data_IF_944336020820
#
_entry.id   IF_944336020820
#
_cell.length_a   1.000
_cell.length_b   1.000
_cell.length_c   1.000
_cell.angle_alpha   90.00
_cell.angle_beta   90.00
_cell.angle_gamma   90.00
#
_symmetry.space_group_name_H-M   'P 1'
#
loop_
_entity.id
_entity.type
_entity.pdbx_description
1 polymer ?
#
# COMPACT_ATOMS: atom_id res chain seq x y z
N UNK A 1 -0.49 72.03 -22.25
CA UNK A 1 -0.10 71.74 -23.40
C UNK A 1 0.21 70.51 -23.99
N UNK A 2 -1.28 70.33 -25.41
CA UNK A 2 -0.87 68.97 -26.14
C UNK A 2 0.80 68.80 -26.76
N UNK A 3 0.94 67.52 -26.67
CA UNK A 3 1.97 67.63 -28.08
C UNK A 3 1.28 65.94 -28.31
N UNK A 4 0.25 65.70 -29.51
CA UNK A 4 0.43 64.37 -29.78
C UNK A 4 1.33 63.86 -31.25
N UNK A 5 2.12 63.00 -31.45
CA UNK A 5 2.73 62.85 -32.72
C UNK A 5 2.65 61.08 -32.94
N UNK A 6 2.01 61.18 -34.03
CA UNK A 6 1.62 59.67 -34.16
C UNK A 6 2.21 58.82 -35.14
N UNK A 7 2.16 57.54 -34.65
CA UNK A 7 2.78 56.64 -34.85
C UNK A 7 2.91 56.36 -36.27
N UNK A 8 4.20 55.81 -36.68
CA UNK A 8 4.50 55.52 -38.26
C UNK A 8 4.88 53.95 -38.41
N UNK A 9 4.17 53.44 -38.48
CA UNK A 9 4.03 51.58 -38.72
C UNK A 9 5.44 51.44 -39.90
N UNK A 10 6.17 50.40 -39.34
CA UNK A 10 6.81 49.38 -40.00
C UNK A 10 6.73 48.32 -39.20
N UNK A 11 5.96 47.50 -40.07
CA UNK A 11 5.78 45.90 -39.85
C UNK A 11 7.18 45.07 -39.94
N UNK A 12 7.79 44.73 -38.59
CA UNK A 12 8.27 43.69 -38.80
C UNK A 12 8.41 42.15 -38.58
N UNK A 13 7.61 41.46 -39.06
CA UNK A 13 7.38 40.15 -38.58
C UNK A 13 8.41 39.37 -38.52
N UNK A 14 8.74 39.20 -36.81
CA UNK A 14 9.48 37.51 -36.63
C UNK A 14 9.52 37.47 -35.23
N UNK A 15 8.81 36.13 -34.92
CA UNK A 15 9.11 35.40 -33.59
C UNK A 15 9.55 35.72 -32.33
N UNK A 16 8.50 36.00 -31.09
CA UNK A 16 9.02 36.08 -29.78
C UNK A 16 7.91 35.35 -28.77
N UNK A 17 7.29 34.30 -29.47
CA UNK A 17 5.94 33.39 -28.48
C UNK A 17 6.12 32.54 -29.42
N UNK A 18 6.86 31.18 -28.10
CA UNK A 18 6.84 31.48 -26.53
C UNK A 18 7.60 30.35 -26.30
N UNK A 19 7.91 30.51 -25.44
CA UNK A 19 9.74 29.64 -24.51
C UNK A 19 8.99 29.94 -23.28
N UNK A 20 8.04 30.39 -22.18
CA UNK A 20 7.68 30.35 -20.89
C UNK A 20 7.36 29.08 -20.40
N UNK A 21 6.46 28.07 -21.46
CA UNK A 21 5.71 26.96 -21.26
C UNK A 21 6.51 25.24 -20.81
N UNK A 22 7.83 25.28 -20.86
CA UNK A 22 8.65 24.62 -20.91
C UNK A 22 9.78 24.05 -18.77
N UNK A 23 9.50 24.67 -18.29
CA UNK A 23 9.60 24.55 -16.43
C UNK A 23 8.66 23.94 -15.64
N UNK A 24 7.71 23.09 -16.24
CA UNK A 24 7.50 22.37 -15.25
C UNK A 24 8.50 21.12 -15.26
N UNK A 25 9.39 20.77 -14.21
CA UNK A 25 10.22 19.52 -14.39
C UNK A 25 9.21 18.38 -14.47
N UNK A 26 9.68 18.03 -16.13
CA UNK A 26 9.39 16.44 -16.12
C UNK A 26 9.70 15.69 -15.53
N UNK A 27 8.82 15.27 -14.45
CA UNK A 27 8.96 13.97 -13.31
C UNK A 27 10.08 12.89 -14.22
N UNK A 28 11.28 12.93 -14.02
CA UNK A 28 11.92 11.73 -14.34
C UNK A 28 11.35 10.25 -13.73
N UNK A 29 10.97 9.57 -14.11
CA UNK A 29 10.65 8.58 -13.50
C UNK A 29 11.71 7.14 -12.97
N UNK A 30 12.63 8.22 -12.48
CA UNK A 30 13.66 7.11 -11.84
C UNK A 30 13.43 7.43 -9.82
N UNK A 31 12.85 7.26 -9.79
CA UNK A 31 12.51 6.27 -8.17
C UNK A 31 13.08 4.58 -8.63
N UNK A 32 14.10 4.23 -8.60
CA UNK A 32 14.30 2.51 -8.11
C UNK A 32 13.75 2.21 -7.22
N UNK A 33 12.28 1.97 -6.84
CA UNK A 33 11.77 1.70 -6.16
C UNK A 33 11.23 0.33 -5.96
N UNK A 34 11.18 -0.83 -5.06
CA UNK A 34 11.23 -2.19 -5.18
C UNK A 34 9.62 -2.47 -5.47
N UNK A 35 9.60 -3.42 -6.43
CA UNK A 35 8.36 -4.34 -7.58
C UNK A 35 8.56 -5.65 -7.37
N UNK A 36 7.65 -5.72 -5.83
CA UNK A 36 7.52 -7.04 -5.48
C UNK A 36 5.93 -7.18 -5.13
N UNK A 37 5.78 -8.76 -5.10
CA UNK A 37 4.28 -8.95 -4.81
C UNK A 37 4.69 -9.70 -3.22
N UNK A 38 3.60 -9.40 -2.89
CA UNK A 38 3.38 -9.50 -1.27
C UNK A 38 2.43 -11.07 -1.14
N UNK A 39 2.93 -11.85 -0.33
CA UNK A 39 1.95 -13.10 0.03
C UNK A 39 2.20 -12.79 1.82
N UNK A 40 0.45 -13.16 2.02
CA UNK A 40 0.62 -12.54 3.66
C UNK A 40 -0.62 -14.21 3.99
N UNK A 41 0.46 -14.79 4.66
CA UNK A 41 -0.53 -16.21 5.22
C UNK A 41 -1.07 -15.70 6.52
N UNK A 42 -2.30 -15.76 7.11
CA UNK A 42 -3.41 -16.11 8.21
C UNK A 42 -4.20 -17.02 8.86
N UNK A 43 -4.12 -17.08 10.15
CA UNK A 43 -5.52 -17.85 10.67
C UNK A 43 -6.21 -17.40 11.22
N UNK A 44 -7.85 -18.18 11.86
CA UNK A 44 -8.45 -17.55 12.89
C UNK A 44 -9.82 -16.64 11.37
N UNK A 45 -9.62 -17.03 10.04
CA UNK A 45 -10.76 -16.25 9.87
C UNK A 45 -10.58 -17.19 8.44
N UNK A 46 -12.15 -16.81 7.78
CA UNK A 46 -12.75 -17.87 6.56
C UNK A 46 -12.64 -16.41 5.51
N UNK A 47 -12.12 -16.24 4.42
CA UNK A 47 -11.77 -15.43 2.96
C UNK A 47 -13.53 -15.49 2.39
N UNK A 48 -14.13 -14.96 2.25
CA UNK A 48 -15.49 -14.62 1.40
C UNK A 48 -15.32 -13.29 0.73
N UNK A 49 -15.54 -13.61 -0.90
CA UNK A 49 -15.64 -12.49 -1.45
C UNK A 49 -14.01 -11.51 -1.44
N UNK A 50 -13.26 -11.97 -0.40
CA UNK A 50 -11.86 -11.23 -0.75
C UNK A 50 -12.05 -10.44 0.57
N UNK A 51 -13.04 -10.41 1.51
CA UNK A 51 -13.23 -9.99 3.01
C UNK A 51 -12.84 -11.64 3.51
N UNK A 52 -12.12 -10.91 4.87
CA UNK A 52 -11.57 -11.95 6.15
C UNK A 52 -12.91 -11.83 7.34
N UNK A 53 -13.64 -13.14 7.42
CA UNK A 53 -14.55 -12.75 8.47
C UNK A 53 -13.98 -13.41 9.85
N UNK A 54 -14.24 -13.08 10.43
CA UNK A 54 -13.58 -13.08 11.83
C UNK A 54 -14.56 -13.66 13.32
N UNK A 55 -14.58 -15.04 13.35
CA UNK A 55 -14.94 -14.65 15.07
C UNK A 55 -15.01 -14.37 15.71
N UNK A 56 -15.40 -13.69 16.77
CA UNK A 56 -15.26 -12.41 17.83
C UNK A 56 -14.71 -13.21 19.13
N UNK A 57 -14.82 -14.66 19.18
CA UNK A 57 -14.29 -16.08 19.79
C UNK A 57 -13.10 -16.38 20.16
N UNK A 58 -12.41 -16.38 18.89
CA UNK A 58 -11.15 -17.07 18.71
C UNK A 58 -10.37 -15.69 17.72
N UNK A 59 -8.97 -15.47 18.36
CA UNK A 59 -7.63 -15.12 17.95
C UNK A 59 -7.70 -14.95 16.37
N UNK A 60 -7.46 -13.61 15.89
CA UNK A 60 -6.75 -13.55 14.58
C UNK A 60 -5.36 -13.30 14.05
N UNK A 61 -4.68 -14.17 13.45
CA UNK A 61 -3.17 -14.50 13.45
C UNK A 61 -2.99 -13.62 11.64
N UNK A 62 -1.79 -13.06 11.92
CA UNK A 62 -0.95 -13.09 10.25
C UNK A 62 0.13 -14.17 10.88
N UNK A 63 0.18 -14.94 10.42
CA UNK A 63 1.63 -15.87 10.59
C UNK A 63 2.90 -16.08 9.40
N UNK A 64 2.89 -15.18 8.58
CA UNK A 64 3.96 -14.68 7.74
C UNK A 64 3.57 -13.51 6.79
N UNK A 65 4.40 -12.62 6.80
CA UNK A 65 4.59 -11.86 5.67
C UNK A 65 5.95 -11.96 4.91
N UNK A 66 5.64 -12.54 3.29
CA UNK A 66 6.70 -12.60 2.26
C UNK A 66 6.72 -11.73 1.11
N UNK A 67 8.22 -11.01 0.71
CA UNK A 67 8.17 -10.29 -0.45
C UNK A 67 8.86 -10.93 -1.49
N UNK A 68 8.05 -10.97 -2.95
CA UNK A 68 8.39 -12.04 -4.18
C UNK A 68 8.84 -11.00 -5.22
N UNK A 69 10.10 -10.33 -5.70
CA UNK A 69 10.06 -9.36 -6.27
C UNK A 69 9.36 -9.89 -7.60
N UNK A 70 9.29 -9.26 -8.27
CA UNK A 70 8.10 -9.33 -9.98
C UNK A 70 9.48 -9.35 -10.93
N UNK A 71 10.51 -8.46 -10.64
CA UNK A 71 11.61 -8.20 -11.96
C UNK A 71 12.20 -9.67 -11.77
N UNK A 72 12.75 -10.23 -12.63
CA UNK A 72 13.13 -11.67 -13.24
C UNK A 72 14.94 -11.85 -12.05
N UNK A 73 15.24 -12.68 -11.78
CA UNK A 73 16.81 -12.76 -11.40
C UNK A 73 16.87 -11.38 -9.80
N UNK A 74 16.29 -11.06 -9.63
CA UNK A 74 16.09 -10.05 -8.23
C UNK A 74 16.09 -10.59 -7.63
N UNK A 75 16.41 -10.31 -5.97
CA UNK A 75 16.09 -10.25 -4.50
C UNK A 75 14.83 -9.25 -3.60
N UNK A 76 14.25 -9.59 -3.43
CA UNK A 76 13.50 -8.85 -2.52
C UNK A 76 13.34 -9.30 -0.62
N UNK A 77 12.88 -8.59 0.19
CA UNK A 77 12.72 -9.11 1.32
C UNK A 77 12.09 -8.09 2.17
N UNK A 78 11.24 -8.36 3.16
CA UNK A 78 10.59 -7.41 4.16
C UNK A 78 11.65 -7.57 5.08
N UNK A 79 12.18 -6.24 5.68
CA UNK A 79 12.73 -6.05 7.20
C UNK A 79 11.99 -5.41 8.14
N UNK A 80 10.53 -5.25 8.15
CA UNK A 80 9.77 -5.28 9.56
C UNK A 80 8.52 -5.41 8.72
N UNK A 81 7.48 -5.63 9.51
CA UNK A 81 5.96 -5.19 9.41
C UNK A 81 5.17 -4.53 10.66
N UNK A 82 4.71 -3.35 10.55
CA UNK A 82 3.51 -2.72 11.41
C UNK A 82 2.12 -2.80 11.15
N UNK A 83 1.81 -3.38 12.00
CA UNK A 83 -0.21 -3.86 12.01
C UNK A 83 -0.97 -2.59 12.20
N UNK A 84 -1.63 -2.53 11.80
CA UNK A 84 -2.77 -1.24 11.90
C UNK A 84 -4.36 -1.89 12.08
N UNK A 85 -5.14 -1.47 13.37
CA UNK A 85 -6.11 -1.72 12.83
C UNK A 85 -7.56 -0.36 13.04
N UNK A 86 -7.97 -0.34 12.67
CA UNK A 86 -9.18 1.19 12.29
C UNK A 86 -7.92 2.07 12.49
N UNK A 87 -7.09 2.20 12.32
CA UNK A 87 -5.99 3.15 12.39
C UNK A 87 -4.93 3.32 13.64
N UNK A 88 -5.53 2.59 14.53
CA UNK A 88 -4.55 2.12 16.34
C UNK A 88 -3.29 1.01 15.34
N UNK A 89 -2.12 1.75 15.95
CA UNK A 89 -1.15 0.27 16.06
C UNK A 89 -1.20 -0.99 16.64
N UNK A 90 -1.41 -1.98 16.04
CA UNK A 90 -1.35 -3.20 17.35
C UNK A 90 -0.12 -3.62 17.34
N UNK A 91 1.03 -3.24 16.61
CA UNK A 91 2.51 -4.26 16.81
C UNK A 91 3.13 -3.98 15.54
N UNK A 92 4.34 -3.88 15.90
CA UNK A 92 5.65 -4.36 15.11
C UNK A 92 6.28 -5.53 14.55
N UNK A 93 6.52 -6.03 14.14
CA UNK A 93 7.74 -7.54 14.17
C UNK A 93 8.35 -7.01 12.95
N UNK A 94 9.99 -7.67 13.42
CA UNK A 94 10.93 -6.93 13.06
C UNK A 94 11.90 -8.16 12.86
N UNK A 95 11.12 -9.32 13.22
CA UNK A 95 11.92 -10.40 11.97
C UNK A 95 10.90 -11.50 11.60
N UNK A 96 11.41 -12.35 10.85
CA UNK A 96 10.51 -13.22 9.88
C UNK A 96 10.32 -14.65 11.07
N UNK A 97 8.75 -14.97 10.73
CA UNK A 97 8.19 -14.57 9.97
C UNK A 97 7.54 -13.49 10.02
N UNK A 98 7.80 -12.85 10.58
CA UNK A 98 6.45 -11.04 10.45
C UNK A 98 5.61 -11.98 10.92
N UNK A 99 5.42 -12.52 11.85
CA UNK A 99 4.09 -12.89 12.54
C UNK A 99 3.68 -12.09 13.84
N UNK A 100 2.29 -11.83 13.58
CA UNK A 100 1.42 -10.74 14.78
C UNK A 100 0.25 -11.94 14.81
N UNK A 101 -0.51 -11.91 16.90
CA UNK A 101 -1.74 -12.39 17.15
C UNK A 101 -2.24 -11.73 17.58
N UNK A 102 -3.59 -11.17 17.22
CA UNK A 102 -4.14 -10.54 18.56
C UNK A 102 -5.74 -10.85 18.51
N UNK A 103 -5.90 -10.90 20.72
CA UNK A 103 -7.60 -11.09 20.26
C UNK A 103 -8.87 -9.85 19.70
N UNK A 104 -9.44 -11.40 19.27
CA UNK A 104 -10.40 -10.35 18.51
C UNK A 104 -11.56 -10.08 19.67
N UNK A 105 -11.63 -10.51 20.84
CA UNK A 105 -12.99 -10.92 22.07
C UNK A 105 -13.39 -9.41 22.40
N UNK A 106 -12.35 -8.32 22.02
CA UNK A 106 -12.72 -6.89 22.30
C UNK A 106 -13.38 -6.01 21.58
N UNK A 107 -12.76 -6.49 20.33
CA UNK A 107 -13.35 -5.97 18.52
C UNK A 107 -14.62 -5.69 18.52
N UNK A 108 -15.44 -4.48 18.21
CA UNK A 108 -16.97 -4.53 18.17
C UNK A 108 -16.93 -5.30 17.03
N UNK A 109 -18.46 -5.71 16.67
CA UNK A 109 -19.14 -6.53 15.75
C UNK A 109 -18.68 -5.67 14.57
N UNK A 110 -18.58 -6.39 13.25
CA UNK A 110 -19.03 -5.10 11.88
C UNK A 110 -17.28 -5.14 11.23
N UNK A 111 -17.07 -4.00 10.27
CA UNK A 111 -15.99 -3.71 9.61
C UNK A 111 -14.96 -3.28 10.04
N UNK A 112 -13.62 -3.73 9.72
CA UNK A 112 -12.52 -3.25 10.34
C UNK A 112 -11.34 -3.35 9.54
N UNK A 113 -10.53 -2.40 9.04
CA UNK A 113 -9.63 -1.92 8.57
C UNK A 113 -8.50 -2.63 8.76
N UNK A 114 -7.94 -3.59 8.41
CA UNK A 114 -6.49 -3.96 8.77
C UNK A 114 -5.46 -3.27 7.91
N UNK A 115 -4.45 -3.10 8.10
CA UNK A 115 -3.08 -2.12 7.30
C UNK A 115 -1.83 -2.92 8.05
N UNK A 116 -0.98 -2.93 6.64
CA UNK A 116 -0.09 -3.41 6.77
C UNK A 116 0.96 -2.48 6.26
N UNK A 117 1.85 -1.89 6.94
CA UNK A 117 2.95 -1.35 6.92
C UNK A 117 4.13 -1.81 6.81
N UNK A 118 5.36 -1.91 5.85
CA UNK A 118 6.30 -3.01 5.51
C UNK A 118 6.83 -2.37 4.96
N UNK A 119 8.57 -2.04 5.38
CA UNK A 119 9.88 -1.67 4.81
C UNK A 119 10.56 -2.76 4.00
N UNK A 120 10.40 -2.26 2.48
CA UNK A 120 10.83 -3.62 1.71
C UNK A 120 12.49 -3.45 1.09
N UNK A 121 13.26 -4.22 0.69
CA UNK A 121 14.66 -3.87 -0.03
C UNK A 121 14.58 -5.01 -1.03
N UNK A 122 14.90 -4.59 -1.96
CA UNK A 122 15.12 -5.39 -3.35
C UNK A 122 16.43 -5.28 -3.69
N UNK A 123 17.25 -5.95 -4.35
CA UNK A 123 18.26 -5.38 -4.73
C UNK A 123 18.39 -4.28 -6.10
N UNK A 124 19.53 -3.65 -6.30
CA UNK A 124 19.63 -2.74 -6.89
C UNK A 124 18.28 -1.52 -6.93
N UNK A 125 17.78 -1.57 -5.79
CA UNK A 125 16.66 -0.38 -5.59
C UNK A 125 16.89 0.60 -4.48
N UNK A 126 16.22 1.71 -4.18
CA UNK A 126 16.08 2.43 -2.60
C UNK A 126 15.42 1.52 -1.80
N UNK A 127 15.44 1.68 -0.21
CA UNK A 127 14.69 0.61 0.58
C UNK A 127 13.10 1.51 0.68
N UNK A 128 12.25 0.99 0.43
CA UNK A 128 10.72 1.54 0.50
C UNK A 128 10.22 1.31 1.34
N UNK A 129 8.97 2.07 1.48
CA UNK A 129 7.61 1.24 2.34
C UNK A 129 6.82 1.20 1.09
N UNK A 130 5.80 -0.25 1.67
CA UNK A 130 4.86 -0.96 0.73
C UNK A 130 3.71 -0.72 1.67
N UNK A 131 2.50 -0.78 1.13
CA UNK A 131 1.23 -0.47 2.01
C UNK A 131 0.22 -1.22 1.66
N UNK A 132 -0.07 -2.51 2.38
CA UNK A 132 -1.33 -3.02 1.92
C UNK A 132 -2.14 -2.97 2.89
N UNK A 133 -3.93 -3.14 2.54
CA UNK A 133 -4.91 -2.62 3.47
C UNK A 133 -6.19 -4.04 2.98
N UNK A 134 -6.80 -4.46 4.25
CA UNK A 134 -8.12 -5.50 3.73
C UNK A 134 -8.70 -5.02 4.60
N UNK A 135 -10.03 -5.45 4.37
CA UNK A 135 -11.24 -5.46 5.27
C UNK A 135 -11.06 -6.93 6.41
N UNK A 136 -11.09 -6.79 7.51
CA UNK A 136 -11.74 -8.53 8.62
C UNK A 136 -13.16 -7.56 8.73
N UNK A 137 -14.41 -8.41 8.37
CA UNK A 137 -15.58 -8.47 9.37
C UNK A 137 -15.20 -9.53 10.40
N UNK A 138 -15.62 -8.71 11.59
CA UNK A 138 -15.78 -9.25 13.23
C UNK A 138 -17.21 -9.63 13.19
N UNK A 139 -17.37 -11.18 13.49
CA UNK A 139 -18.98 -11.63 13.49
C UNK A 139 -18.86 -12.07 15.09
N UNK A 140 -20.42 -12.03 15.82
CA UNK A 140 -20.10 -12.34 17.18
C UNK A 140 -20.37 -14.29 17.37
N UNK A 141 -20.49 -14.78 16.11
CA UNK A 141 -20.90 -16.38 15.78
C UNK A 141 -20.41 -16.95 14.67
N UNK A 142 -19.94 -17.72 14.88
CA UNK A 142 -19.10 -18.47 13.70
C UNK A 142 -20.47 -18.87 12.21
N UNK A 143 -21.54 -19.16 13.02
CA UNK A 143 -22.73 -19.14 11.81
C UNK A 143 -23.24 -17.89 10.82
N UNK A 144 -22.75 -17.08 11.58
CA UNK A 144 -22.92 -15.67 10.68
C UNK A 144 -21.67 -15.72 9.49
N UNK A 145 -20.83 -16.28 9.47
CA UNK A 145 -19.76 -16.36 8.55
C UNK A 145 -20.98 -17.56 7.18
N UNK A 146 -20.23 -16.90 5.52
CA UNK A 146 -21.20 -17.04 4.65
C UNK A 146 -20.69 -18.62 3.98
N UNK A 147 -19.62 -19.02 4.86
CA UNK A 147 -19.07 -19.95 4.20
C UNK A 147 -18.12 -21.05 5.58
N UNK A 148 -18.57 -22.50 5.16
CA UNK A 148 -17.69 -23.41 5.72
C UNK A 148 -16.21 -23.67 5.75
N UNK A 149 -15.75 -22.41 4.45
CA UNK A 149 -14.10 -23.17 3.87
C UNK A 149 -13.27 -22.77 5.10
N UNK A 150 -11.88 -23.11 4.95
CA UNK A 150 -10.94 -22.88 5.84
C UNK A 150 -10.78 -21.47 6.47
N UNK A 151 -10.36 -22.05 7.80
CA UNK A 151 -10.40 -20.48 8.95
C UNK A 151 -8.43 -20.10 8.88
N UNK A 152 -8.13 -20.49 7.36
CA UNK A 152 -6.69 -20.12 7.53
C UNK A 152 -6.59 -20.06 5.60
N UNK A 153 -5.20 -19.38 5.41
CA UNK A 153 -5.05 -19.00 3.75
C UNK A 153 -3.77 -18.26 3.71
N UNK A 154 -3.80 -17.53 2.35
CA UNK A 154 -2.81 -16.83 2.25
C UNK A 154 -3.94 -15.68 1.09
N UNK A 155 -3.91 -14.56 1.06
CA UNK A 155 -3.71 -13.65 0.44
C UNK A 155 -2.52 -12.53 -0.15
N UNK A 156 -3.22 -12.84 -1.89
CA UNK A 156 -1.97 -12.44 -3.07
C UNK A 156 -1.82 -10.99 -3.21
N UNK A 157 -0.89 -10.06 -2.78
CA UNK A 157 -1.01 -8.39 -3.16
C UNK A 157 0.02 -7.96 -3.75
N UNK A 158 -0.16 -6.86 -4.78
CA UNK A 158 0.86 -5.95 -5.18
C UNK A 158 0.50 -4.70 -4.66
N UNK A 159 1.14 -4.12 -3.24
CA UNK A 159 0.86 -3.29 -2.67
C UNK A 159 1.53 -2.10 -3.53
N UNK A 160 0.88 -1.07 -2.64
CA UNK A 160 1.48 0.20 -2.78
C UNK A 160 2.61 0.65 -2.63
N UNK A 161 4.05 0.82 -3.11
CA UNK A 161 4.99 1.19 -2.26
C UNK A 161 5.24 2.89 -2.95
N UNK A 162 6.34 3.24 -2.28
CA UNK A 162 6.71 5.33 -1.83
C UNK A 162 8.00 4.65 -1.10
N UNK A 163 8.77 5.53 -1.22
CA UNK A 163 10.40 6.04 -1.00
C UNK A 163 10.19 6.14 0.52
N UNK A 164 11.20 6.06 1.05
CA UNK A 164 11.24 6.13 2.57
C UNK A 164 11.80 7.64 2.60
#
# INVERSE_FOLDING_TARGET
>A
MTHNTTVRMRILAAIFLPLAMFLLPSCSDENDLPDVDIDVTYTGATTVDGTLYVDQTQPFAISSVVATPVREGHKAGVTNVAYGLDGWVLGVSANPPFAIEFDTSTLQTGRHLLTLTMTIAEEGCELATAYYATTIQVVASPEEIPSTDDTQGTFHAHPTIQAQ
#
